data_IF_184002800831
#
_entry.id   IF_184002800831
#
_cell.length_a   1.000
_cell.length_b   1.000
_cell.length_c   1.000
_cell.angle_alpha   90.00
_cell.angle_beta   90.00
_cell.angle_gamma   90.00
#
_symmetry.space_group_name_H-M   'P 1'
#
loop_
_entity.id
_entity.type
_entity.pdbx_description
1 polymer ?
#
# COMPACT_ATOMS: atom_id res chain seq x y z
N UNK A 1 -12.53 -15.56 14.27
CA UNK A 1 -12.88 -14.20 15.43
C UNK A 1 -11.22 -14.59 16.07
N UNK A 2 -11.24 -16.01 17.33
CA UNK A 2 -11.46 -16.28 18.23
C UNK A 2 -9.34 -16.00 17.80
N UNK A 3 -9.10 -16.54 16.76
CA UNK A 3 -7.66 -17.08 16.75
C UNK A 3 -6.81 -15.06 16.33
N UNK A 4 -7.77 -14.23 15.44
CA UNK A 4 -7.61 -12.98 15.59
C UNK A 4 -7.35 -12.28 16.27
N UNK A 5 -8.10 -12.65 17.56
CA UNK A 5 -8.11 -11.53 18.65
C UNK A 5 -7.12 -12.14 19.36
N UNK A 6 -6.73 -13.61 19.37
CA UNK A 6 -5.63 -14.27 20.34
C UNK A 6 -4.32 -13.43 19.43
N UNK A 7 -4.30 -13.49 18.11
CA UNK A 7 -3.06 -12.55 17.59
C UNK A 7 -2.77 -11.29 17.84
N UNK A 8 -4.32 -10.40 17.77
CA UNK A 8 -4.26 -9.15 18.38
C UNK A 8 -3.53 -9.07 19.54
N UNK A 9 -3.74 -9.81 20.77
CA UNK A 9 -3.71 -9.25 21.78
C UNK A 9 -1.85 -10.12 22.19
N UNK A 10 -1.67 -11.02 20.99
CA UNK A 10 -0.50 -11.42 21.09
C UNK A 10 0.95 -10.25 20.51
N UNK A 11 0.27 -9.16 19.54
CA UNK A 11 0.91 -8.24 19.00
C UNK A 11 1.11 -7.29 20.10
N UNK A 12 0.21 -6.83 20.66
CA UNK A 12 -0.05 -5.81 21.73
C UNK A 12 0.63 -5.83 22.42
N UNK A 13 1.19 -7.62 22.87
CA UNK A 13 2.09 -7.57 24.51
C UNK A 13 3.04 -7.74 24.16
N UNK A 14 3.95 -8.25 22.75
CA UNK A 14 5.07 -7.73 21.87
C UNK A 14 5.29 -6.36 21.54
N UNK A 15 4.35 -5.91 20.97
CA UNK A 15 4.79 -4.23 21.17
C UNK A 15 5.04 -3.94 22.06
N UNK A 16 3.77 -3.65 23.29
CA UNK A 16 4.29 -3.05 25.00
C UNK A 16 5.92 -3.36 25.71
N UNK A 17 6.04 -4.79 25.54
CA UNK A 17 7.15 -5.35 26.12
C UNK A 17 8.57 -4.69 25.37
N UNK A 18 8.52 -4.86 23.75
CA UNK A 18 9.95 -4.19 23.54
C UNK A 18 9.69 -2.53 23.21
N UNK A 19 8.17 -1.60 23.55
CA UNK A 19 8.57 -0.48 23.78
C UNK A 19 8.85 0.05 25.51
N UNK A 20 8.42 -1.17 26.46
CA UNK A 20 8.76 -0.66 27.71
C UNK A 20 10.59 -1.27 27.77
N UNK A 21 10.85 -1.53 27.18
CA UNK A 21 12.49 -2.28 27.20
C UNK A 21 13.67 -0.86 26.48
N UNK A 22 12.80 0.00 26.23
CA UNK A 22 13.63 1.37 25.26
C UNK A 22 13.65 2.39 26.39
N UNK A 23 14.88 3.15 26.44
CA UNK A 23 15.06 4.69 26.96
C UNK A 23 13.83 5.61 25.90
N UNK A 24 13.60 6.66 27.19
CA UNK A 24 12.56 7.36 26.43
C UNK A 24 12.98 8.37 25.39
N UNK A 25 13.87 8.77 24.93
CA UNK A 25 14.52 9.40 23.67
C UNK A 25 15.08 8.35 22.92
N UNK A 26 14.95 7.30 22.93
CA UNK A 26 15.63 6.22 21.72
C UNK A 26 13.71 5.63 20.56
N UNK A 27 12.63 5.54 22.11
CA UNK A 27 11.46 5.36 21.73
C UNK A 27 10.60 6.64 20.77
N UNK A 28 11.12 7.83 21.01
CA UNK A 28 9.81 8.42 20.29
C UNK A 28 10.72 8.54 18.82
N UNK A 29 12.30 8.49 18.57
CA UNK A 29 12.53 8.25 16.86
C UNK A 29 12.32 7.07 16.78
N UNK A 30 12.73 5.99 17.14
CA UNK A 30 12.13 4.73 16.67
C UNK A 30 10.74 4.50 16.41
N UNK A 31 9.55 4.85 17.29
CA UNK A 31 7.86 4.83 16.97
C UNK A 31 7.82 5.60 15.72
N UNK A 32 8.56 6.83 15.41
CA UNK A 32 8.60 7.74 14.41
C UNK A 32 8.86 7.11 12.92
N UNK A 33 10.08 6.56 13.37
CA UNK A 33 11.05 5.17 12.09
C UNK A 33 10.05 4.23 11.74
N UNK A 34 9.07 3.15 12.62
CA UNK A 34 7.83 2.45 12.69
C UNK A 34 6.51 3.05 12.07
N UNK A 35 6.13 4.32 12.50
CA UNK A 35 5.02 4.81 11.78
C UNK A 35 5.31 4.92 10.44
N UNK A 36 6.25 5.86 10.34
CA UNK A 36 6.64 6.35 8.98
C UNK A 36 6.65 5.23 7.69
N UNK A 37 7.22 3.73 8.04
CA UNK A 37 7.37 2.33 7.65
C UNK A 37 6.36 1.29 7.01
N UNK A 38 5.31 1.59 8.33
CA UNK A 38 4.10 1.22 8.36
C UNK A 38 2.81 1.46 7.98
N UNK A 39 2.67 2.88 8.00
CA UNK A 39 1.38 3.81 7.75
C UNK A 39 0.96 4.18 6.05
N UNK A 40 1.76 4.07 5.34
CA UNK A 40 1.11 3.44 4.28
C UNK A 40 0.95 2.45 3.64
N UNK A 41 1.22 1.32 4.39
CA UNK A 41 0.56 -0.10 3.93
C UNK A 41 -0.65 -0.52 5.08
N UNK A 42 -0.73 -0.21 6.36
CA UNK A 42 -1.92 0.59 6.83
C UNK A 42 -2.70 0.63 6.16
N UNK A 43 -3.00 1.91 5.50
CA UNK A 43 -3.65 3.17 5.08
C UNK A 43 -4.29 1.89 3.69
N UNK A 44 -3.06 1.53 2.75
CA UNK A 44 -3.71 1.00 1.41
C UNK A 44 -4.51 -0.06 1.89
N UNK A 45 -4.27 -0.88 3.16
CA UNK A 45 -5.06 -2.24 3.72
C UNK A 45 -6.74 -1.61 4.01
N UNK A 46 -6.69 -0.18 4.67
CA UNK A 46 -7.96 0.09 5.19
C UNK A 46 -8.54 0.84 3.67
N UNK A 47 -8.17 0.98 2.77
CA UNK A 47 -8.68 1.42 1.25
C UNK A 47 -9.20 0.39 0.63
N UNK A 48 -8.64 -0.61 0.67
CA UNK A 48 -9.02 -2.20 0.22
C UNK A 48 -10.42 -2.69 0.91
N UNK A 49 -9.66 -2.68 2.18
CA UNK A 49 -11.76 -2.72 3.43
C UNK A 49 -12.75 -1.82 3.02
N UNK A 50 -12.34 -0.33 2.62
CA UNK A 50 -13.51 0.44 1.93
C UNK A 50 -13.61 -0.13 0.38
N UNK A 51 -12.84 -0.27 -0.30
CA UNK A 51 -13.35 -1.10 -1.78
C UNK A 51 -14.53 -2.03 -1.21
N UNK A 52 -14.04 -2.78 -0.46
CA UNK A 52 -14.79 -3.85 -0.13
C UNK A 52 -16.06 -3.99 -0.11
N UNK A 53 -16.63 -2.85 1.23
CA UNK A 53 -17.27 -2.52 1.95
C UNK A 53 -18.63 -1.90 0.69
N UNK A 54 -17.47 -1.26 -0.57
CA UNK A 54 -18.65 -0.42 -1.72
C UNK A 54 -18.94 -1.22 -2.56
N UNK A 55 -18.57 -2.30 -2.57
CA UNK A 55 -18.86 -3.96 -3.76
C UNK A 55 -19.54 -4.73 -2.86
N UNK A 56 -19.72 -4.37 -1.64
CA UNK A 56 -21.11 -5.30 -1.11
C UNK A 56 -22.13 -4.27 -0.93
N UNK A 57 -22.18 -2.84 -0.73
CA UNK A 57 -23.34 -2.13 -0.97
C UNK A 57 -24.05 -2.14 -2.25
N UNK A 58 -23.12 -1.98 -3.48
CA UNK A 58 -23.33 -2.03 -4.72
C UNK A 58 -24.27 -3.95 -4.99
N UNK A 59 -23.77 -4.70 -3.99
CA UNK A 59 -23.93 -6.05 -4.41
C UNK A 59 -25.41 -6.12 -4.06
N UNK A 60 -25.94 -5.29 -2.40
CA UNK A 60 -26.97 -5.53 -2.05
C UNK A 60 -27.43 -4.43 -2.72
N UNK A 61 -27.64 -3.39 -3.44
CA UNK A 61 -28.46 -2.32 -4.14
C UNK A 61 -28.84 -2.95 -5.49
N UNK A 62 -28.47 -4.32 -5.67
CA UNK A 62 -28.64 -4.78 -7.15
C UNK A 62 -28.02 -4.18 -8.50
N UNK A 63 -26.68 -3.43 -8.02
CA UNK A 63 -26.34 -2.61 -9.34
C UNK A 63 -25.47 -3.34 -9.75
N UNK A 64 -25.36 -3.90 -10.96
CA UNK A 64 -24.57 -4.92 -11.93
C UNK A 64 -23.31 -4.10 -12.41
N UNK A 65 -22.10 -3.68 -11.18
CA UNK A 65 -20.94 -2.89 -11.28
C UNK A 65 -20.03 -3.80 -12.27
N UNK A 66 -20.04 -5.18 -12.59
CA UNK A 66 -19.49 -5.58 -13.60
C UNK A 66 -19.63 -4.92 -14.81
N UNK A 67 -21.07 -4.71 -15.61
CA UNK A 67 -21.55 -3.75 -16.44
C UNK A 67 -21.32 -2.62 -16.69
N UNK A 68 -21.03 -1.75 -15.10
CA UNK A 68 -20.60 -0.34 -14.98
C UNK A 68 -19.27 -0.12 -15.46
N UNK A 69 -18.10 -1.11 -14.94
CA UNK A 69 -16.81 -0.99 -14.69
C UNK A 69 -16.39 -1.97 -15.92
N UNK A 70 -17.17 -2.94 -16.48
CA UNK A 70 -17.05 -3.14 -18.38
C UNK A 70 -15.64 -4.36 -17.52
N UNK A 71 -16.01 -5.06 -16.56
CA UNK A 71 -15.06 -6.20 -16.21
C UNK A 71 -15.33 -7.77 -16.63
N UNK A 72 -14.33 -8.59 -17.01
CA UNK A 72 -14.74 -9.57 -17.55
C UNK A 72 -15.15 -10.74 -16.58
N UNK A 73 -16.21 -11.88 -17.47
CA UNK A 73 -17.06 -12.55 -16.19
C UNK A 73 -16.37 -13.20 -14.92
N UNK A 74 -15.19 -13.65 -15.18
CA UNK A 74 -14.01 -13.86 -14.18
C UNK A 74 -13.56 -12.31 -13.32
N UNK A 75 -14.52 -11.53 -12.70
CA UNK A 75 -14.71 -10.62 -12.13
C UNK A 75 -14.11 -11.07 -10.36
N UNK A 76 -13.48 -10.29 -9.69
CA UNK A 76 -13.32 -10.44 -8.12
C UNK A 76 -14.24 -10.28 -7.58
N UNK A 77 -14.62 -11.04 -6.45
CA UNK A 77 -16.05 -10.44 -5.70
C UNK A 77 -15.59 -9.99 -4.81
N UNK A 78 -16.21 -9.36 -3.86
CA UNK A 78 -16.17 -8.40 -2.70
C UNK A 78 -15.70 -9.28 -1.22
N UNK A 79 -16.05 -10.76 -1.26
CA UNK A 79 -15.64 -11.37 -0.85
C UNK A 79 -14.05 -11.94 -0.64
N UNK A 80 -13.99 -12.07 -2.23
CA UNK A 80 -11.86 -12.05 -2.11
C UNK A 80 -11.19 -10.71 -1.57
N UNK A 81 -11.81 -9.98 -1.93
CA UNK A 81 -11.16 -8.41 -1.36
C UNK A 81 -10.77 -8.04 0.01
N UNK A 82 -12.45 -8.72 0.50
CA UNK A 82 -12.07 -8.57 1.82
C UNK A 82 -11.12 -9.99 2.38
N UNK A 83 -10.95 -11.05 1.97
CA UNK A 83 -10.10 -11.68 2.51
C UNK A 83 -8.19 -10.91 1.60
N UNK A 84 -8.17 -10.59 0.86
CA UNK A 84 -6.93 -10.36 0.63
C UNK A 84 -6.78 -8.71 1.56
N UNK A 85 -7.73 -7.82 1.83
CA UNK A 85 -8.03 -6.92 3.24
C UNK A 85 -7.06 -7.23 4.44
N UNK A 86 -7.68 -8.64 4.73
CA UNK A 86 -7.39 -9.33 6.06
C UNK A 86 -6.58 -10.26 5.87
N UNK A 87 -5.82 -10.48 5.00
CA UNK A 87 -4.25 -11.12 4.66
C UNK A 87 -3.78 -10.02 4.82
N UNK A 88 -3.76 -8.66 4.63
CA UNK A 88 -3.25 -7.59 4.45
C UNK A 88 -2.79 -6.89 5.74
N UNK A 89 -3.86 -6.83 6.99
CA UNK A 89 -4.11 -6.65 8.14
C UNK A 89 -3.53 -6.95 9.08
N UNK A 90 -3.36 -8.31 8.57
CA UNK A 90 -2.44 -9.64 9.17
C UNK A 90 -1.02 -9.20 9.43
N UNK A 91 -0.32 -9.31 8.11
CA UNK A 91 1.27 -9.21 7.45
C UNK A 91 1.45 -7.97 7.62
N UNK A 92 0.96 -7.29 7.39
CA UNK A 92 1.49 -5.36 7.92
C UNK A 92 1.91 -4.90 9.55
N UNK A 93 0.37 -5.78 10.49
CA UNK A 93 1.28 -5.16 11.93
C UNK A 93 2.09 -6.93 12.67
N UNK A 94 1.80 -7.75 12.16
CA UNK A 94 2.49 -8.60 12.46
C UNK A 94 4.49 -8.38 12.10
N UNK A 95 4.26 -8.02 11.17
CA UNK A 95 5.88 -7.39 9.89
C UNK A 95 6.67 -5.83 11.07
N UNK A 96 5.08 -5.31 11.59
CA UNK A 96 5.69 -4.42 12.38
C UNK A 96 6.12 -4.57 13.85
N UNK A 97 5.48 -5.55 14.74
CA UNK A 97 6.00 -6.32 15.66
C UNK A 97 6.83 -6.71 15.58
N UNK A 98 7.33 -7.62 14.56
CA UNK A 98 8.56 -8.24 14.28
C UNK A 98 9.87 -7.35 14.28
N UNK A 99 9.50 -6.12 13.59
CA UNK A 99 10.32 -5.08 13.59
C UNK A 99 10.52 -4.45 14.82
N UNK A 100 9.30 -4.49 15.78
CA UNK A 100 9.93 -3.56 16.92
C UNK A 100 10.53 -4.77 17.76
N UNK A 101 10.42 -5.98 17.99
CA UNK A 101 11.11 -6.75 18.60
C UNK A 101 12.39 -7.42 18.20
N UNK A 102 13.10 -7.58 17.30
CA UNK A 102 14.15 -7.43 16.58
C UNK A 102 14.94 -6.13 16.92
N UNK A 103 14.24 -4.95 16.57
CA UNK A 103 15.14 -3.65 17.16
C UNK A 103 15.50 -3.56 18.72
N UNK A 104 14.36 -4.01 19.69
CA UNK A 104 14.62 -4.01 20.94
C UNK A 104 15.49 -4.83 21.81
N UNK A 105 16.04 -6.09 20.74
CA UNK A 105 17.25 -7.01 21.10
C UNK A 105 18.25 -6.02 20.73
N UNK A 106 19.05 -5.09 19.98
CA UNK A 106 19.83 -4.65 19.83
C UNK A 106 20.11 -5.35 18.31
N UNK A 107 19.53 -5.94 17.37
CA UNK A 107 19.98 -6.53 16.10
C UNK A 107 19.16 -5.16 14.85
N UNK A 108 20.34 -4.17 14.87
CA UNK A 108 19.72 -2.86 14.03
C UNK A 108 19.90 -3.45 12.47
N UNK A 109 20.34 -4.40 11.91
CA UNK A 109 20.25 -4.84 10.69
C UNK A 109 19.41 -5.63 10.57
N UNK A 110 19.16 -6.37 10.94
CA UNK A 110 17.78 -7.59 10.92
C UNK A 110 16.58 -6.28 10.85
N UNK A 111 16.18 -5.81 11.97
CA UNK A 111 15.22 -4.60 12.40
C UNK A 111 15.06 -4.12 10.71
N UNK A 112 16.44 -3.34 10.06
CA UNK A 112 16.37 -2.61 9.12
C UNK A 112 15.74 -2.99 7.84
N UNK A 113 15.68 -4.60 7.81
CA UNK A 113 15.87 -5.12 6.03
C UNK A 113 14.51 -6.10 6.51
N UNK A 114 13.97 -5.89 7.04
CA UNK A 114 12.18 -6.63 7.67
C UNK A 114 11.39 -5.47 6.74
N UNK A 115 10.65 -3.92 7.41
CA UNK A 115 10.05 -3.59 6.46
C UNK A 115 10.20 -3.44 4.55
N UNK A 116 11.70 -3.67 4.46
CA UNK A 116 12.07 -3.42 2.85
C UNK A 116 11.81 -4.93 2.48
N UNK A 117 12.05 -6.20 3.07
CA UNK A 117 11.36 -7.71 2.83
C UNK A 117 10.06 -7.51 2.59
N UNK A 118 8.80 -6.91 3.14
CA UNK A 118 7.68 -6.52 3.10
C UNK A 118 7.14 -6.31 1.79
N UNK A 119 7.97 -4.82 1.74
CA UNK A 119 7.50 -4.03 0.67
C UNK A 119 7.93 -4.93 -0.65
N UNK A 120 9.01 -5.57 -0.92
CA UNK A 120 9.63 -6.41 -1.97
C UNK A 120 8.33 -7.59 -2.04
N UNK A 121 7.90 -8.15 -0.99
CA UNK A 121 6.99 -9.48 -1.30
C UNK A 121 6.13 -8.77 -1.75
N UNK A 122 5.22 -7.73 -1.49
CA UNK A 122 4.25 -7.09 -2.07
C UNK A 122 4.31 -6.41 -3.22
N UNK A 123 5.31 -5.84 -4.18
CA UNK A 123 6.15 -5.50 -5.23
C UNK A 123 5.88 -6.80 -5.93
N UNK A 124 6.98 -7.86 -5.66
CA UNK A 124 6.92 -9.13 -6.35
C UNK A 124 5.77 -9.89 -6.39
N UNK A 125 4.79 -9.68 -5.13
CA UNK A 125 3.14 -10.31 -5.86
C UNK A 125 2.28 -9.26 -6.67
N UNK A 126 2.12 -7.66 -6.32
CA UNK A 126 1.93 -7.40 -7.74
C UNK A 126 1.76 -7.00 -9.47
N UNK A 127 3.50 -7.48 -9.32
CA UNK A 127 4.55 -7.90 -10.54
C UNK A 127 4.55 -9.26 -10.93
N UNK A 128 4.24 -10.29 -10.01
CA UNK A 128 4.38 -11.53 -10.43
C UNK A 128 3.12 -12.31 -11.98
N UNK A 129 3.71 -12.78 -12.60
CA UNK A 129 2.96 -13.50 -13.96
C UNK A 129 2.11 -14.84 -13.20
N UNK A 130 2.68 -14.96 -12.03
CA UNK A 130 2.05 -16.10 -11.60
C UNK A 130 0.80 -16.58 -10.99
N UNK A 131 -0.35 -17.55 -11.43
CA UNK A 131 -1.83 -17.65 -11.25
C UNK A 131 -1.89 -17.34 -9.50
N UNK A 132 -0.75 -17.69 -8.72
CA UNK A 132 -0.75 -17.98 -7.36
C UNK A 132 -2.07 -16.71 -6.69
N UNK A 133 -2.71 -15.90 -7.38
CA UNK A 133 -3.65 -14.52 -6.54
C UNK A 133 -4.00 -13.38 -7.78
N UNK A 134 -5.14 -14.12 -8.90
CA UNK A 134 -6.18 -13.08 -9.32
C UNK A 134 -5.54 -12.58 -10.47
N UNK A 135 -4.70 -13.63 -11.35
CA UNK A 135 -4.34 -12.88 -12.46
C UNK A 135 -4.97 -11.75 -13.10
N UNK A 136 -6.18 -12.06 -13.57
CA UNK A 136 -6.71 -10.83 -14.12
C UNK A 136 -6.95 -9.78 -13.29
N UNK A 137 -7.30 -9.62 -11.87
CA UNK A 137 -7.66 -8.32 -11.42
C UNK A 137 -5.81 -7.52 -11.22
N UNK A 138 -4.72 -8.16 -11.31
CA UNK A 138 -3.63 -7.32 -11.42
C UNK A 138 -3.45 -7.00 -12.79
N UNK A 139 -3.59 -7.69 -13.89
CA UNK A 139 -3.31 -7.24 -15.45
C UNK A 139 -4.26 -6.31 -15.49
N UNK A 140 -5.14 -5.89 -14.83
CA UNK A 140 -6.73 -4.59 -14.77
C UNK A 140 -6.38 -3.65 -14.47
N UNK A 141 -5.76 -3.70 -12.67
CA UNK A 141 -5.10 -2.79 -12.31
C UNK A 141 -3.96 -1.98 -12.92
N UNK A 142 -2.75 -2.99 -13.37
CA UNK A 142 -1.64 -2.63 -13.63
C UNK A 142 -2.11 -1.77 -15.09
N UNK A 143 -2.47 -2.23 -16.09
CA UNK A 143 -3.48 -1.52 -17.47
C UNK A 143 -3.70 -0.16 -17.15
N UNK A 144 -4.71 -0.44 -15.98
CA UNK A 144 -5.57 0.84 -15.36
C UNK A 144 -4.27 2.42 -15.20
N UNK A 145 -3.30 1.68 -14.66
CA UNK A 145 -1.95 2.54 -14.11
C UNK A 145 -1.52 3.07 -15.12
N UNK A 146 -0.93 2.51 -16.41
CA UNK A 146 -0.56 2.57 -17.42
C UNK A 146 -1.34 3.22 -18.12
N UNK A 147 -2.03 3.35 -18.48
CA UNK A 147 -3.48 4.49 -18.89
C UNK A 147 -3.40 5.90 -18.40
N UNK A 148 -3.65 5.69 -17.03
CA UNK A 148 -3.81 6.74 -16.00
C UNK A 148 -2.16 7.50 -16.46
N UNK A 149 -1.05 6.93 -16.75
CA UNK A 149 0.20 7.35 -16.69
C UNK A 149 0.52 8.06 -17.82
N UNK A 150 -0.63 7.19 -18.98
CA UNK A 150 0.17 7.40 -20.31
C UNK A 150 -1.65 7.76 -20.96
N UNK A 151 -2.78 9.23 -21.50
CA UNK A 151 -3.66 9.36 -21.86
C UNK A 151 -3.64 9.78 -23.34
N UNK A 152 -3.34 8.77 -23.65
CA UNK A 152 -3.22 8.62 -25.26
C UNK A 152 -4.56 8.05 -25.89
N UNK A 153 -5.57 7.38 -25.21
CA UNK A 153 -6.39 6.41 -26.03
C UNK A 153 -8.01 7.23 -24.82
N UNK A 154 -8.95 6.75 -25.22
CA UNK A 154 -10.33 7.48 -25.01
C UNK A 154 -10.49 7.19 -23.48
N UNK A 155 -10.80 7.71 -22.54
CA UNK A 155 -10.43 7.21 -20.89
C UNK A 155 -12.24 7.00 -20.50
N UNK A 156 -12.14 5.57 -19.98
CA UNK A 156 -12.93 4.91 -19.76
C UNK A 156 -13.76 5.71 -18.14
N UNK A 157 -14.61 4.77 -17.98
CA UNK A 157 -15.60 4.93 -16.39
C UNK A 157 -14.75 4.90 -15.42
N UNK A 158 -14.25 3.59 -15.25
CA UNK A 158 -13.16 2.81 -14.64
C UNK A 158 -11.59 3.52 -13.99
N UNK A 159 -11.43 4.12 -15.38
CA UNK A 159 -10.03 4.70 -15.33
C UNK A 159 -10.05 5.89 -14.42
N UNK A 160 -11.47 6.72 -14.87
CA UNK A 160 -11.92 7.88 -14.09
C UNK A 160 -12.17 7.53 -12.23
N UNK A 161 -12.86 6.59 -12.60
CA UNK A 161 -12.95 6.12 -10.58
C UNK A 161 -11.67 5.94 -9.84
N UNK A 162 -10.67 5.07 -11.00
CA UNK A 162 -9.61 4.91 -10.36
C UNK A 162 -8.58 5.90 -9.90
N UNK A 163 -8.37 6.74 -11.30
CA UNK A 163 -7.99 8.21 -10.68
C UNK A 163 -8.18 9.21 -9.03
N UNK A 164 -9.78 9.28 -9.08
CA UNK A 164 -10.13 10.13 -7.87
C UNK A 164 -9.77 8.53 -6.73
N UNK A 165 -9.69 7.72 -6.96
CA UNK A 165 -9.51 7.07 -5.36
C UNK A 165 -7.44 7.59 -5.54
N UNK A 166 -7.25 7.56 -6.20
CA UNK A 166 -5.49 7.70 -5.99
C UNK A 166 -5.40 9.33 -6.11
N UNK A 167 -6.36 10.39 -6.09
CA UNK A 167 -6.12 11.72 -5.67
C UNK A 167 -6.19 11.48 -4.39
N UNK A 168 -7.27 11.11 -3.54
CA UNK A 168 -7.32 10.83 -2.45
C UNK A 168 -6.47 9.86 -1.66
N UNK A 169 -5.67 8.81 -2.65
CA UNK A 169 -4.29 8.23 -1.39
C UNK A 169 -2.87 9.39 -1.95
N UNK A 170 -2.91 10.12 -2.47
CA UNK A 170 -1.43 11.38 -2.61
C UNK A 170 -0.75 11.30 -1.35
N UNK A 171 -1.51 12.12 0.08
CA UNK A 171 -0.78 11.61 1.16
C UNK A 171 -0.03 10.30 1.13
N UNK A 172 -1.01 9.19 1.15
CA UNK A 172 0.15 8.01 0.98
C UNK A 172 1.22 7.93 0.88
N UNK A 173 1.03 7.79 -0.88
CA UNK A 173 2.37 8.18 -1.58
C UNK A 173 3.36 9.15 -1.31
N UNK A 174 2.84 10.08 -0.88
CA UNK A 174 3.97 11.20 -0.16
C UNK A 174 5.19 10.17 0.87
N UNK A 175 4.01 9.82 1.89
CA UNK A 175 4.37 8.87 3.32
C UNK A 175 5.44 7.82 2.32
N UNK A 176 5.02 6.84 1.32
CA UNK A 176 5.54 5.86 0.89
C UNK A 176 6.98 5.94 0.22
N UNK A 177 6.98 7.67 -0.26
CA UNK A 177 8.11 8.14 -0.70
C UNK A 177 9.73 8.04 -0.16
N UNK A 178 8.89 8.84 1.40
CA UNK A 178 9.93 9.45 1.85
C UNK A 178 10.32 7.84 2.73
N UNK A 179 9.61 6.81 2.65
CA UNK A 179 9.77 5.73 3.62
C UNK A 179 11.23 5.05 2.68
N UNK A 180 10.66 4.98 1.41
CA UNK A 180 11.57 4.80 0.46
C UNK A 180 12.98 5.31 0.56
N UNK A 181 12.63 6.35 0.31
CA UNK A 181 13.90 6.98 0.29
C UNK A 181 14.80 6.60 1.56
N UNK A 182 13.87 6.42 3.00
CA UNK A 182 14.99 6.09 3.84
C UNK A 182 15.08 5.53 3.85
N UNK A 183 14.96 3.75 3.28
CA UNK A 183 15.14 2.48 3.02
C UNK A 183 16.36 2.27 2.55
N UNK A 184 16.04 3.05 1.53
CA UNK A 184 17.85 3.01 0.55
C UNK A 184 19.13 3.19 0.98
N UNK A 185 18.87 4.74 1.78
CA UNK A 185 19.82 5.60 1.98
C UNK A 185 20.39 4.65 3.50
N UNK A 186 19.89 3.79 4.21
CA UNK A 186 20.58 3.22 5.34
C UNK A 186 20.71 1.95 5.01
N UNK A 187 20.36 1.56 3.69
CA UNK A 187 20.65 -0.10 2.88
C UNK A 187 21.88 0.09 2.09
N UNK A 188 22.44 0.85 1.59
CA UNK A 188 23.29 0.85 0.12
C UNK A 188 23.96 2.93 0.74
N UNK A 189 25.54 3.03 1.15
CA UNK A 189 26.01 3.41 1.11
C UNK A 189 26.49 4.42 -0.55
N UNK A 190 25.13 4.33 -1.21
CA UNK A 190 25.35 4.59 -2.96
C UNK A 190 25.07 6.37 -2.70
N UNK A 191 26.50 6.89 -3.20
CA UNK A 191 26.81 8.10 -3.25
C UNK A 191 25.16 8.69 -4.41
N UNK A 192 25.23 9.96 -3.90
CA UNK A 192 24.34 10.80 -4.47
C UNK A 192 24.45 10.97 -5.95
N UNK A 193 23.27 9.84 -6.70
CA UNK A 193 23.23 10.06 -8.20
C UNK A 193 21.51 9.82 -8.18
N UNK A 194 20.78 8.97 -7.75
CA UNK A 194 19.95 8.35 -8.03
C UNK A 194 18.73 8.92 -7.15
N UNK A 195 18.68 9.94 -6.59
CA UNK A 195 17.88 10.56 -6.12
C UNK A 195 17.08 11.92 -6.71
N UNK A 196 17.97 12.74 -7.63
CA UNK A 196 17.62 12.95 -8.60
C UNK A 196 16.93 12.71 -10.07
N UNK A 197 17.01 11.50 -9.97
CA UNK A 197 16.23 10.46 -10.71
C UNK A 197 14.72 10.43 -10.58
N UNK A 198 14.98 10.35 -9.12
CA UNK A 198 13.21 9.77 -9.02
C UNK A 198 12.28 11.25 -8.42
N UNK A 199 13.01 12.33 -7.90
CA UNK A 199 12.63 13.33 -8.25
C UNK A 199 11.89 13.84 -9.44
N UNK A 200 13.02 13.66 -10.47
CA UNK A 200 12.17 14.21 -12.22
C UNK A 200 10.96 12.89 -12.55
N UNK A 201 11.20 11.55 -12.21
CA UNK A 201 10.54 10.52 -13.07
C UNK A 201 8.96 10.11 -12.45
N UNK A 202 9.03 10.49 -11.21
CA UNK A 202 7.77 9.80 -10.01
C UNK A 202 7.09 11.55 -10.35
N UNK A 203 7.97 13.02 -10.20
CA UNK A 203 7.08 13.80 -10.44
C UNK A 203 6.55 14.15 -11.36
N UNK A 204 6.65 13.58 -12.64
CA UNK A 204 5.52 13.34 -13.65
C UNK A 204 4.44 13.09 -13.67
N UNK A 205 3.97 11.89 -13.45
CA UNK A 205 2.59 11.21 -13.05
C UNK A 205 2.49 12.44 -11.91
N UNK A 206 3.04 12.36 -10.88
CA UNK A 206 1.82 13.30 -10.05
C UNK A 206 1.70 14.86 -10.28
N UNK A 207 2.65 15.47 -11.10
CA UNK A 207 2.53 17.19 -12.12
C UNK A 207 1.20 16.36 -13.27
N UNK A 208 1.12 15.26 -13.91
CA UNK A 208 0.40 15.02 -14.68
C UNK A 208 -0.78 15.03 -14.43
N UNK A 209 -1.34 14.13 -13.15
CA UNK A 209 -2.52 13.55 -12.37
C UNK A 209 -3.27 15.23 -11.65
N UNK A 210 -1.94 16.19 -10.99
CA UNK A 210 -2.21 17.08 -10.89
C UNK A 210 -3.16 18.39 -12.41
N UNK A 211 -2.23 18.33 -13.31
CA UNK A 211 -2.33 19.08 -14.58
C UNK A 211 -4.19 18.45 -15.05
N UNK A 212 -4.13 17.23 -14.87
CA UNK A 212 -5.22 16.45 -14.90
C UNK A 212 -6.91 17.21 -14.52
N UNK A 213 -6.42 17.04 -13.36
CA UNK A 213 -7.68 17.69 -12.43
C UNK A 213 -7.70 19.05 -12.82
N UNK A 214 -6.33 20.22 -12.79
CA UNK A 214 -6.58 21.37 -13.05
C UNK A 214 -7.09 21.36 -14.51
N UNK A 215 -6.78 20.36 -15.78
CA UNK A 215 -8.06 20.64 -16.93
C UNK A 215 -9.10 20.42 -17.06
N UNK A 216 -9.64 19.65 -16.29
CA UNK A 216 -11.34 19.10 -16.06
C UNK A 216 -11.59 20.21 -14.92
N UNK A 217 -11.25 20.69 -14.17
CA UNK A 217 -12.15 21.70 -13.29
C UNK A 217 -11.90 22.80 -13.97
N UNK A 218 -11.97 23.31 -15.20
CA UNK A 218 -11.83 24.53 -15.91
C UNK A 218 -13.02 23.62 -16.95
N UNK A 219 -14.36 23.50 -16.75
CA UNK A 219 -15.40 23.68 -17.58
C UNK A 219 -16.66 23.46 -16.90
#
# INVERSE_FOLDING_TARGET
VILFLLWGLCCCKIGWDSVMRMSVDLRDLFLYEAFLYYNPLLLVALMIWLWGVNLWVFAQSSVNYAKVFDLSQTHLSHREIWRCATWLTLVVPTSMTAYLYLYSHGEVSLAASQPVLLYAILLMILLSPFDMFYLSSRFFFLRTMWRIALPLQAITFPDFFMADIFTSMSKVFSDLERSGCRMVHRQVNLSVSLVLCTHCLLQYPYCLVYLIIAKYCKK
#
